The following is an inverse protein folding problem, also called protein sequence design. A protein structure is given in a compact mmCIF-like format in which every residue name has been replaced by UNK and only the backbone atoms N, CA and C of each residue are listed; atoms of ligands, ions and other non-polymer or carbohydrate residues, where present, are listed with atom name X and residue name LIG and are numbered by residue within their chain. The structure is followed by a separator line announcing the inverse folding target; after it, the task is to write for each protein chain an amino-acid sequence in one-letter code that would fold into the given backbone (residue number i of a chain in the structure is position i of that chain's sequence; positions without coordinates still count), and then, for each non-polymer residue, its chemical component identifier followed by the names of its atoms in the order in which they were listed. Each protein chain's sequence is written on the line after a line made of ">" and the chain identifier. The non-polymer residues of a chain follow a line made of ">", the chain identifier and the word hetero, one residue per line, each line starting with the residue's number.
data_IF_858132996789
#
_entry.id   IF_858132996789
#
_cell.length_a   1.000
_cell.length_b   1.000
_cell.length_c   1.000
_cell.angle_alpha   90.00
_cell.angle_beta   90.00
_cell.angle_gamma   90.00
#
_symmetry.space_group_name_H-M   'P 1'
#
loop_
_entity.id
_entity.type
_entity.pdbx_description
1 polymer ?
#
# COMPACT_ATOMS: atom_id res chain seq x y z
N UNK A 1 5.39 -12.81 -8.99
CA UNK A 1 6.56 -11.57 -7.91
C UNK A 1 5.67 -11.38 -7.13
N UNK A 2 5.50 -10.83 -6.27
CA UNK A 2 4.98 -10.08 -4.66
C UNK A 2 5.50 -8.88 -4.79
N UNK A 3 3.87 -8.18 -5.28
CA UNK A 3 4.57 -6.59 -4.70
C UNK A 3 3.67 -6.10 -3.48
N UNK A 4 4.32 -5.39 -2.72
CA UNK A 4 3.73 -4.09 -1.77
C UNK A 4 2.23 -3.63 -2.44
N UNK A 5 1.65 -3.49 -1.52
CA UNK A 5 0.44 -2.49 -1.84
C UNK A 5 0.80 -0.87 -1.73
N UNK A 6 1.82 -0.57 -0.94
CA UNK A 6 2.57 0.60 -0.78
C UNK A 6 3.70 0.93 -1.45
N UNK A 7 3.83 2.40 -2.03
CA UNK A 7 4.71 2.38 -3.15
C UNK A 7 4.68 4.21 -3.05
N UNK A 8 6.13 4.21 -4.12
CA UNK A 8 6.71 5.66 -4.08
C UNK A 8 7.14 5.65 -5.13
N UNK A 9 6.31 6.31 -6.29
CA UNK A 9 7.57 6.71 -7.59
C UNK A 9 7.42 8.26 -8.21
N UNK A 10 8.84 8.59 -8.52
CA UNK A 10 8.84 10.11 -9.09
C UNK A 10 9.61 9.86 -10.43
N UNK A 11 8.97 10.96 -11.31
CA UNK A 11 9.72 11.21 -12.98
C UNK A 11 9.58 13.00 -12.58
N UNK A 12 11.08 13.46 -13.15
CA UNK A 12 11.24 14.62 -13.35
C UNK A 12 11.75 14.49 -14.96
N UNK A 13 11.47 15.82 -15.66
CA UNK A 13 11.58 16.34 -16.80
C UNK A 13 11.00 17.64 -17.72
N UNK A 14 11.58 17.72 -18.59
CA UNK A 14 11.67 19.56 -19.39
C UNK A 14 10.76 18.98 -20.29
N UNK A 15 9.39 19.64 -20.23
CA UNK A 15 8.24 19.49 -21.37
C UNK A 15 8.08 20.75 -21.84
N UNK A 16 7.82 21.21 -23.17
CA UNK A 16 7.90 22.22 -23.80
C UNK A 16 8.22 23.69 -23.02
N UNK A 17 9.96 23.17 -22.57
CA UNK A 17 10.80 24.25 -21.87
C UNK A 17 9.86 24.26 -20.03
N UNK A 18 9.09 23.54 -19.77
CA UNK A 18 8.83 23.51 -18.41
C UNK A 18 9.28 22.88 -17.43
N UNK A 19 9.74 23.03 -16.37
CA UNK A 19 10.04 21.97 -15.52
C UNK A 19 8.96 21.52 -14.87
N UNK A 20 9.03 19.44 -15.33
CA UNK A 20 7.56 19.09 -14.66
C UNK A 20 7.96 18.11 -13.54
N UNK A 21 7.68 17.60 -12.05
CA UNK A 21 7.22 17.12 -11.84
C UNK A 21 6.42 16.22 -11.44
N UNK A 22 6.36 14.56 -11.44
CA UNK A 22 4.93 13.84 -11.64
C UNK A 22 5.38 12.74 -10.12
N UNK A 23 5.10 12.95 -9.36
CA UNK A 23 4.85 11.72 -8.01
C UNK A 23 3.71 10.80 -7.52
N UNK A 24 4.07 9.91 -7.64
CA UNK A 24 3.02 8.77 -7.03
C UNK A 24 3.21 8.46 -5.59
N UNK A 25 2.03 8.32 -4.65
CA UNK A 25 2.10 7.43 -3.81
C UNK A 25 1.21 6.93 -3.69
N UNK A 26 1.03 5.60 -3.49
CA UNK A 26 0.07 4.06 -2.65
C UNK A 26 -0.20 3.75 -1.31
N UNK A 27 -1.07 3.99 -0.81
CA UNK A 27 -1.87 3.09 0.32
C UNK A 27 -2.49 2.75 0.07
N UNK A 28 -2.45 1.30 0.72
CA UNK A 28 -3.51 -0.23 0.27
C UNK A 28 -5.06 0.48 0.75
N UNK A 29 -5.87 0.15 -0.32
CA UNK A 29 -7.38 0.62 -0.10
C UNK A 29 -7.99 -0.49 -0.99
N UNK A 30 -9.41 -1.07 -0.85
CA UNK A 30 -10.12 -2.23 -1.69
C UNK A 30 -10.08 -2.07 -3.07
N UNK A 31 -10.42 -0.59 -2.95
CA UNK A 31 -10.81 -0.16 -4.77
C UNK A 31 -9.74 0.72 -4.93
N UNK A 32 -9.61 0.72 -6.57
CA UNK A 32 -9.16 1.93 -6.89
C UNK A 32 -9.25 3.20 -6.54
N UNK A 33 -9.05 4.21 -6.22
CA UNK A 33 -9.31 5.69 -5.82
C UNK A 33 -7.94 6.11 -6.24
N UNK A 34 -7.79 7.38 -7.61
CA UNK A 34 -7.24 7.97 -8.08
C UNK A 34 -6.78 9.66 -7.81
N UNK A 35 -6.20 10.10 -6.86
CA UNK A 35 -6.54 11.66 -6.98
C UNK A 35 -5.11 12.17 -7.53
N UNK A 36 -5.11 13.05 -8.18
CA UNK A 36 -4.37 13.38 -9.35
C UNK A 36 -4.74 14.81 -8.76
N UNK A 37 -3.37 15.78 -8.40
CA UNK A 37 -3.38 17.33 -7.94
C UNK A 37 -2.45 17.79 -8.64
N UNK A 38 -2.76 18.30 -9.43
CA UNK A 38 -2.05 19.68 -10.66
C UNK A 38 -2.62 21.06 -10.73
N UNK A 39 -1.97 21.89 -11.10
CA UNK A 39 -2.19 23.42 -11.05
C UNK A 39 -3.27 23.26 -12.16
N UNK A 40 -4.13 24.25 -11.85
CA UNK A 40 -5.29 24.96 -12.92
C UNK A 40 -5.05 24.87 -14.05
N UNK A 41 -4.38 25.34 -14.51
CA UNK A 41 -3.68 25.59 -15.82
C UNK A 41 -3.57 24.14 -16.81
N UNK A 42 -3.06 23.44 -16.23
CA UNK A 42 -2.98 22.01 -16.60
C UNK A 42 -4.47 20.92 -16.61
N UNK A 43 -5.32 21.71 -15.95
CA UNK A 43 -5.88 20.12 -15.62
C UNK A 43 -6.78 19.61 -17.10
N UNK A 44 -6.96 20.09 -18.22
CA UNK A 44 -7.08 19.23 -19.42
C UNK A 44 -6.32 18.03 -19.62
N UNK A 45 -4.89 17.75 -18.90
CA UNK A 45 -4.40 16.72 -18.69
C UNK A 45 -4.62 15.88 -17.85
N UNK A 46 -5.35 16.05 -16.94
CA UNK A 46 -5.93 14.84 -15.92
C UNK A 46 -6.38 13.65 -16.23
N UNK A 47 -7.19 13.62 -17.06
CA UNK A 47 -7.90 12.31 -17.46
C UNK A 47 -6.94 11.55 -18.45
N UNK A 48 -6.10 11.94 -18.97
CA UNK A 48 -5.17 11.26 -19.63
C UNK A 48 -4.07 10.87 -18.38
N UNK A 49 -3.66 11.64 -17.80
CA UNK A 49 -2.62 10.79 -16.03
C UNK A 49 -3.65 9.78 -15.80
N UNK A 50 -4.76 10.24 -15.31
CA UNK A 50 -5.81 9.22 -14.71
C UNK A 50 -6.24 8.24 -15.35
N UNK A 51 -6.27 7.76 -16.80
CA UNK A 51 -6.29 6.84 -17.50
C UNK A 51 -5.07 5.88 -17.97
N UNK A 52 -4.06 6.64 -17.68
CA UNK A 52 -2.49 6.31 -17.72
C UNK A 52 -2.15 4.98 -16.76
N UNK A 53 -2.48 5.63 -15.35
CA UNK A 53 -2.37 5.23 -13.93
C UNK A 53 -3.55 4.12 -13.86
N UNK A 54 -4.54 4.15 -14.58
CA UNK A 54 -5.69 2.48 -14.51
C UNK A 54 -5.64 1.65 -15.22
N UNK A 55 -4.54 2.19 -16.51
CA UNK A 55 -4.13 1.00 -17.16
C UNK A 55 -3.02 0.17 -16.21
N UNK A 56 -1.99 0.28 -15.65
CA UNK A 56 -1.33 -0.35 -14.83
C UNK A 56 -1.57 -0.53 -13.15
N UNK A 57 -2.48 -0.12 -12.45
CA UNK A 57 -2.71 -0.75 -11.15
C UNK A 57 -4.22 -0.41 -11.41
N UNK A 58 -4.91 -1.89 -10.56
CA UNK A 58 -5.99 -2.51 -10.28
C UNK A 58 -6.73 -1.90 -9.20
N UNK A 59 -5.89 -1.42 -8.19
CA UNK A 59 -6.63 -1.14 -6.84
C UNK A 59 -5.79 -0.45 -5.79
N UNK A 60 -6.20 0.00 -4.90
CA UNK A 60 -5.14 0.99 -4.04
C UNK A 60 -5.77 2.56 -4.06
N UNK A 61 -5.21 2.92 -3.30
CA UNK A 61 -5.57 4.64 -3.25
C UNK A 61 -4.25 5.76 -3.58
N UNK A 62 -4.45 5.97 -4.41
CA UNK A 62 -3.09 6.65 -5.56
C UNK A 62 -3.38 8.05 -5.39
N UNK A 63 -1.97 9.34 -4.27
CA UNK A 63 -2.30 10.16 -4.71
C UNK A 63 -1.46 10.99 -5.72
N UNK A 64 -1.67 11.63 -6.75
CA UNK A 64 -0.36 11.90 -7.67
C UNK A 64 -0.25 13.14 -7.42
N UNK A 65 0.43 13.95 -7.37
CA UNK A 65 1.15 15.58 -7.71
C UNK A 65 1.88 15.69 -8.49
N UNK A 66 1.21 16.35 -9.48
CA UNK A 66 1.89 16.89 -10.83
C UNK A 66 2.33 18.49 -10.38
N UNK A 67 3.44 18.55 -10.12
CA UNK A 67 4.34 20.22 -9.88
C UNK A 67 4.54 20.67 -11.68
N UNK A 68 4.53 22.09 -11.71
CA UNK A 68 5.24 22.35 -13.15
C UNK A 68 5.46 23.59 -12.45
N UNK A 69 6.85 23.74 -12.66
CA UNK A 69 7.49 25.21 -12.65
C UNK A 69 7.91 25.79 -13.93
N UNK A 70 6.80 26.68 -14.02
CA UNK A 70 7.34 28.08 -15.76
C UNK A 70 7.82 29.11 -15.17
N UNK A 71 8.69 29.05 -14.01
CA UNK A 71 9.91 30.12 -13.72
C UNK A 71 11.01 30.20 -14.98
N UNK A 72 11.13 29.42 -15.82
CA UNK A 72 12.17 29.53 -16.94
C UNK A 72 11.26 29.38 -18.22
N UNK A 73 9.85 28.92 -18.57
CA UNK A 73 9.17 29.72 -19.48
C UNK A 73 9.21 31.69 -20.12
N UNK A 74 10.34 31.65 -21.33
CA UNK A 74 10.50 32.66 -22.04
C UNK A 74 10.07 33.38 -22.43
N UNK A 75 8.64 33.00 -23.34
CA UNK A 75 7.89 33.37 -24.41
C UNK A 75 6.90 33.87 -23.82
N UNK A 76 7.38 35.35 -23.34
CA UNK A 76 6.30 36.17 -22.85
C UNK A 76 6.48 37.11 -24.47
N UNK A 77 4.74 36.97 -25.44
CA UNK A 77 4.31 37.81 -26.38
C UNK A 77 4.19 39.58 -25.53
N UNK A 78 4.31 40.46 -26.19
CA UNK A 78 4.25 41.36 -26.00
C UNK A 78 2.75 41.58 -27.25
N UNK A 79 1.79 41.82 -26.88
CA UNK A 79 0.67 42.18 -28.30
C UNK A 79 0.22 43.35 -27.89
N UNK A 80 0.09 44.34 -29.25
CA UNK A 80 -0.65 45.39 -29.41
C UNK A 80 -1.52 45.55 -29.41
N UNK A 81 -2.67 46.21 -28.92
CA UNK A 81 -4.10 46.43 -29.61
C UNK A 81 -4.10 47.71 -30.32
N UNK A 82 -3.72 46.85 -32.09
CA UNK A 82 -3.53 47.91 -32.68
C UNK A 82 -4.52 48.98 -32.99
N UNK A 83 -5.79 48.14 -32.85
CA UNK A 83 -7.64 49.03 -33.46
C UNK A 83 -7.31 50.28 -32.22
N UNK A 84 -7.02 49.81 -30.91
CA UNK A 84 -7.41 50.83 -29.80
C UNK A 84 -6.15 52.00 -29.86
N UNK A 85 -5.13 51.27 -30.11
CA UNK A 85 -4.29 52.37 -30.28
C UNK A 85 -4.55 53.17 -31.27
N UNK A 86 -4.99 52.75 -32.49
CA UNK A 86 -5.16 54.26 -33.31
C UNK A 86 -6.40 54.56 -33.10
N UNK A 87 -7.42 54.98 -32.33
CA UNK A 87 -8.35 55.45 -31.80
C UNK A 87 -7.80 56.27 -31.17
N UNK A 88 -6.67 55.70 -30.20
CA UNK A 88 -6.30 56.79 -29.47
C UNK A 88 -5.57 58.07 -29.96
N UNK A 89 -4.64 57.58 -31.05
CA UNK A 89 -4.28 58.44 -32.20
C UNK A 89 -5.19 59.44 -32.63
N UNK A 90 -5.83 59.12 -33.18
CA UNK A 90 -7.08 59.45 -34.42
C UNK A 90 -7.49 60.55 -33.21
N UNK A 91 -8.55 60.03 -32.32
CA UNK A 91 -8.59 61.06 -31.27
C UNK A 91 -8.32 62.20 -30.39
N UNK A 92 -6.53 61.68 -30.06
CA UNK A 92 -5.68 62.77 -29.82
C UNK A 92 -5.36 64.05 -30.57
N UNK A 93 -4.94 63.31 -32.01
CA UNK A 93 -4.98 64.52 -32.96
C UNK A 93 -6.55 65.51 -33.06
N UNK A 94 -7.19 65.13 -33.29
CA UNK A 94 -8.71 65.76 -33.60
C UNK A 94 -8.77 66.53 -32.18
N UNK A 95 -8.22 66.44 -31.05
CA UNK A 95 -8.13 66.85 -30.13
C UNK A 95 -7.59 68.18 -30.11
N UNK A 96 -6.35 67.83 -30.11
CA UNK A 96 -5.11 68.99 -30.36
C UNK A 96 -5.78 70.10 -31.47
N UNK A 97 -6.15 69.49 -32.40
CA UNK A 97 -6.60 70.81 -33.40
C UNK A 97 -7.82 71.25 -33.10
N UNK A 98 -8.93 71.26 -32.47
CA UNK A 98 -10.06 71.22 -32.24
C UNK A 98 -9.74 72.15 -30.90
N UNK A 99 -9.08 72.40 -29.86
CA UNK A 99 -8.83 73.06 -28.77
C UNK A 99 -7.50 73.65 -28.94
N UNK A 100 -6.80 73.54 -30.07
CA UNK A 100 -5.24 74.28 -30.10
C UNK A 100 -4.31 73.93 -29.00
N UNK A 101 -4.26 73.03 -29.11
CA UNK A 101 -3.47 72.06 -28.06
C UNK A 101 -2.05 71.92 -28.90
N UNK A 102 -0.67 72.15 -28.11
CA UNK A 102 -0.06 71.24 -28.51
C UNK A 102 0.14 69.55 -28.63
N UNK A 103 0.53 68.87 -29.68
CA UNK A 103 0.42 67.33 -29.48
C UNK A 103 1.79 66.88 -29.37
N UNK A 104 1.83 66.53 -28.13
CA UNK A 104 3.62 65.92 -27.13
C UNK A 104 2.70 64.48 -27.32
N UNK A 105 2.44 63.59 -27.97
CA UNK A 105 2.03 62.24 -27.77
C UNK A 105 3.56 61.60 -28.36
N UNK A 106 4.08 60.78 -27.92
CA UNK A 106 5.06 60.14 -27.77
C UNK A 106 4.59 58.66 -27.60
N UNK A 107 5.77 57.38 -28.35
CA UNK A 107 5.39 55.95 -27.83
C UNK A 107 4.71 55.21 -26.86
N UNK A 108 5.89 56.08 -26.16
CA UNK A 108 6.25 55.68 -24.35
C UNK A 108 4.73 56.48 -23.83
N UNK A 109 4.24 58.01 -24.28
CA UNK A 109 2.69 57.84 -23.22
C UNK A 109 1.68 56.82 -23.69
N UNK A 110 1.68 56.99 -25.19
CA UNK A 110 0.71 55.64 -26.11
C UNK A 110 0.61 54.53 -24.95
N UNK A 111 1.86 53.95 -24.90
CA UNK A 111 1.92 52.37 -23.99
C UNK A 111 1.54 52.36 -22.85
N UNK A 112 1.36 53.22 -21.98
CA UNK A 112 0.76 53.70 -20.57
C UNK A 112 -0.76 53.91 -20.47
N UNK A 113 -1.20 53.95 -22.08
CA UNK A 113 -2.66 53.72 -21.52
C UNK A 113 -3.32 52.25 -21.61
N UNK A 114 -4.84 52.37 -20.38
CA UNK A 114 -4.92 50.51 -20.29
C UNK A 114 -5.25 49.81 -21.62
N UNK A 115 -4.81 48.77 -21.66
CA UNK A 115 -5.27 47.45 -22.54
C UNK A 115 -4.74 47.73 -24.16
N UNK A 116 -3.84 48.84 -24.27
CA UNK A 116 -3.09 48.92 -25.59
C UNK A 116 -1.68 48.23 -25.43
N UNK A 117 -1.26 47.80 -24.43
CA UNK A 117 -0.31 47.10 -24.28
C UNK A 117 -0.77 45.67 -23.31
N UNK A 118 -0.67 44.23 -24.27
CA UNK A 118 -0.86 42.93 -23.08
C UNK A 118 0.12 42.39 -23.26
N UNK A 119 0.43 41.78 -21.89
CA UNK A 119 1.30 40.39 -21.69
C UNK A 119 0.87 39.25 -21.95
N UNK A 120 0.82 38.49 -23.18
CA UNK A 120 0.41 37.69 -23.07
C UNK A 120 1.22 36.17 -23.08
N UNK A 121 1.23 35.47 -22.80
CA UNK A 121 2.00 34.20 -22.02
C UNK A 121 1.83 33.30 -23.82
N UNK A 122 2.56 33.17 -24.43
CA UNK A 122 2.59 31.76 -25.89
C UNK A 122 2.04 30.86 -25.12
N UNK A 123 1.31 30.52 -25.99
CA UNK A 123 -0.13 29.16 -25.96
C UNK A 123 1.20 28.34 -26.49
N UNK A 124 1.00 27.48 -25.20
CA UNK A 124 1.75 26.22 -25.14
C UNK A 124 0.89 25.40 -25.92
N UNK A 125 1.36 24.33 -26.72
CA UNK A 125 0.97 22.86 -27.44
C UNK A 125 0.53 22.07 -26.71
N UNK A 126 -0.75 22.15 -26.03
CA UNK A 126 -1.74 21.55 -24.99
C UNK A 126 -1.91 20.19 -25.33
N UNK A 127 -1.46 19.00 -26.17
CA UNK A 127 -1.44 18.06 -26.94
C UNK A 127 0.29 17.57 -26.61
N UNK A 128 1.01 18.55 -26.98
CA UNK A 128 2.87 18.39 -26.17
C UNK A 128 2.48 17.87 -24.81
N UNK A 129 2.30 18.56 -24.51
CA UNK A 129 2.44 18.98 -22.79
C UNK A 129 1.42 18.07 -21.74
N UNK A 130 0.05 17.21 -22.77
CA UNK A 130 -0.24 16.24 -22.31
C UNK A 130 0.41 15.02 -22.64
N UNK A 131 0.79 14.68 -24.15
CA UNK A 131 1.71 13.65 -24.46
C UNK A 131 3.26 13.58 -23.34
N UNK A 132 3.95 14.72 -23.07
CA UNK A 132 4.79 14.86 -21.97
C UNK A 132 4.38 14.50 -20.68
N UNK A 133 3.35 14.68 -20.06
CA UNK A 133 3.10 14.83 -19.01
C UNK A 133 2.57 12.93 -18.80
N UNK A 134 1.83 12.42 -19.82
CA UNK A 134 1.71 10.95 -20.08
C UNK A 134 2.82 10.38 -19.84
N UNK A 135 4.16 10.67 -20.51
CA UNK A 135 4.94 9.90 -20.39
C UNK A 135 6.03 10.01 -19.35
N UNK A 136 6.22 11.14 -18.32
CA UNK A 136 6.67 11.19 -16.97
C UNK A 136 5.86 10.62 -16.18
N UNK A 137 4.48 10.57 -16.63
CA UNK A 137 3.56 9.31 -16.11
C UNK A 137 4.25 8.18 -15.56
N UNK A 138 4.37 7.35 -17.24
CA UNK A 138 4.82 6.36 -17.22
C UNK A 138 6.51 5.92 -16.77
N UNK A 139 7.00 6.87 -16.71
CA UNK A 139 8.31 6.95 -15.80
C UNK A 139 8.39 6.67 -14.72
N UNK A 140 7.50 7.65 -13.86
CA UNK A 140 7.11 7.58 -12.71
C UNK A 140 6.41 6.23 -11.73
N UNK A 141 5.83 5.50 -12.96
CA UNK A 141 4.80 4.53 -12.60
C UNK A 141 5.99 3.09 -12.77
N UNK A 142 7.20 3.39 -13.76
CA UNK A 142 8.17 2.51 -13.93
C UNK A 142 8.96 2.36 -12.33
N UNK A 143 9.01 3.33 -11.93
CA UNK A 143 9.70 3.35 -10.55
C UNK A 143 9.15 3.23 -9.71
N UNK A 144 7.82 3.07 -9.39
CA UNK A 144 7.00 2.93 -8.44
C UNK A 144 6.90 0.97 -8.52
N UNK A 145 6.44 0.76 -9.75
CA UNK A 145 6.64 -0.65 -9.67
C UNK A 145 8.14 -1.22 -9.21
N UNK A 146 9.18 -0.75 -9.43
CA UNK A 146 10.43 -1.26 -8.80
C UNK A 146 10.29 -0.70 -7.03
N UNK A 147 9.98 0.29 -6.84
CA UNK A 147 9.63 0.37 -5.26
C UNK A 147 8.93 -0.85 -4.66
N UNK A 148 7.82 -1.46 -5.28
CA UNK A 148 6.89 -2.13 -4.96
C UNK A 148 7.87 -3.62 -4.60
N UNK A 149 8.21 -3.64 -5.68
CA UNK A 149 8.88 -5.28 -6.14
C UNK A 149 10.14 -5.18 -4.82
N UNK A 150 11.16 -4.33 -4.73
CA UNK A 150 11.41 -4.47 -3.71
C UNK A 150 11.24 -4.67 -2.25
N UNK A 151 9.62 -3.82 -2.33
CA UNK A 151 9.37 -3.98 -0.59
C UNK A 151 8.38 -5.40 -0.76
N UNK A 152 7.78 -5.54 -1.71
CA UNK A 152 7.60 -7.02 -1.61
C UNK A 152 8.26 -8.57 -1.41
N UNK A 153 9.21 -8.21 -1.64
CA UNK A 153 10.79 -9.00 -1.31
C UNK A 153 10.82 -8.91 -0.18
N UNK A 154 10.98 -7.83 0.68
CA UNK A 154 11.55 -7.60 1.99
C UNK A 154 9.99 -8.21 2.83
N UNK A 155 8.85 -7.87 2.47
CA UNK A 155 7.61 -8.59 3.61
C UNK A 155 7.45 -9.90 3.38
N UNK A 156 8.27 -10.60 1.86
CA UNK A 156 8.01 -12.28 1.84
C UNK A 156 9.23 -12.59 2.78
N UNK A 157 10.23 -12.42 2.89
CA UNK A 157 11.39 -12.59 3.79
C UNK A 157 10.72 -12.65 5.03
N UNK A 158 10.19 -11.39 5.54
CA UNK A 158 9.47 -11.41 7.30
C UNK A 158 8.65 -12.06 7.21
N UNK A 159 7.51 -12.74 6.05
CA UNK A 159 6.49 -13.85 6.47
C UNK A 159 7.42 -15.00 6.57
N UNK A 160 8.47 -15.45 5.86
CA UNK A 160 9.31 -16.61 5.76
C UNK A 160 9.82 -17.07 7.42
N UNK A 161 9.87 -16.20 7.97
CA UNK A 161 11.01 -16.03 8.75
C UNK A 161 9.82 -15.98 10.19
N UNK A 162 8.71 -15.56 9.86
CA UNK A 162 7.62 -15.80 10.69
C UNK A 162 7.22 -17.66 10.77
N UNK A 163 6.82 -17.73 9.73
CA UNK A 163 6.96 -18.89 9.47
C UNK A 163 7.74 -19.99 9.86
N UNK A 164 8.87 -20.20 10.05
CA UNK A 164 9.88 -20.96 10.14
C UNK A 164 9.88 -20.99 12.18
N UNK A 165 9.43 -19.35 12.59
CA UNK A 165 9.36 -19.29 14.21
C UNK A 165 7.80 -20.34 14.47
N UNK A 166 6.86 -20.12 14.09
CA UNK A 166 5.83 -20.90 13.81
C UNK A 166 6.05 -22.58 14.06
N UNK A 167 6.91 -22.74 12.94
CA UNK A 167 7.53 -24.26 13.03
C UNK A 167 7.98 -24.45 14.37
N UNK A 168 8.55 -23.58 14.70
CA UNK A 168 9.39 -24.19 15.59
C UNK A 168 8.83 -24.32 16.84
N UNK A 169 7.45 -23.54 16.70
CA UNK A 169 6.41 -23.59 18.16
C UNK A 169 5.55 -24.40 17.93
N UNK A 170 5.23 -25.15 17.01
CA UNK A 170 4.57 -26.04 16.59
C UNK A 170 5.69 -27.40 17.37
N UNK A 171 6.71 -27.84 16.37
CA UNK A 171 7.77 -28.77 16.93
C UNK A 171 7.46 -29.09 18.65
N UNK A 172 7.59 -27.62 19.04
CA UNK A 172 7.51 -27.61 20.87
C UNK A 172 6.48 -27.89 21.82
N UNK A 173 5.42 -27.61 20.58
CA UNK A 173 3.80 -28.32 21.38
C UNK A 173 3.94 -29.82 20.98
N UNK A 174 4.34 -30.14 19.73
CA UNK A 174 4.78 -31.77 19.71
C UNK A 174 5.69 -32.79 20.93
N UNK A 175 6.60 -31.94 21.09
CA UNK A 175 7.34 -32.89 21.82
C UNK A 175 6.68 -32.95 23.61
N UNK A 176 6.35 -31.52 24.17
CA UNK A 176 5.40 -31.37 25.43
C UNK A 176 3.97 -32.36 25.24
N UNK A 177 3.09 -32.05 24.36
CA UNK A 177 2.12 -33.02 24.84
C UNK A 177 2.28 -34.38 25.24
N UNK A 178 2.55 -35.37 24.69
CA UNK A 178 2.88 -36.47 25.57
C UNK A 178 3.76 -36.88 26.94
N UNK A 179 4.38 -35.89 27.41
CA UNK A 179 4.90 -35.46 28.85
C UNK A 179 3.62 -35.09 29.74
N UNK A 180 2.72 -34.28 28.95
CA UNK A 180 1.23 -33.53 29.63
C UNK A 180 0.54 -35.42 29.80
N UNK A 181 1.00 -36.03 28.79
CA UNK A 181 -0.40 -37.16 29.69
C UNK A 181 0.56 -38.06 30.26
N UNK A 182 1.39 -38.34 30.33
CA UNK A 182 2.16 -39.26 31.24
C UNK A 182 2.22 -38.12 32.60
N UNK A 183 2.47 -37.01 32.81
CA UNK A 183 2.45 -36.83 33.98
C UNK A 183 1.16 -36.69 34.69
N UNK A 184 -0.09 -36.60 33.88
CA UNK A 184 -1.67 -36.64 33.74
C UNK A 184 -1.79 -37.77 34.87
N UNK A 185 -1.48 -39.15 34.23
CA UNK A 185 -1.15 -40.83 34.80
C UNK A 185 -0.96 -40.82 36.08
N UNK A 186 0.72 -40.57 36.01
CA UNK A 186 0.94 -40.13 37.28
C UNK A 186 0.39 -39.78 38.66
N UNK A 187 -0.30 -38.31 38.32
CA UNK A 187 -1.11 -37.66 39.20
C UNK A 187 -2.12 -38.41 39.50
N UNK A 188 -2.91 -38.62 38.53
CA UNK A 188 -4.23 -39.53 38.53
C UNK A 188 -3.86 -40.62 39.62
N UNK A 189 -3.23 -41.79 39.26
CA UNK A 189 -2.53 -42.86 39.93
C UNK A 189 -2.07 -42.34 41.87
N UNK A 190 -1.13 -41.04 41.75
CA UNK A 190 -0.63 -40.58 43.37
C UNK A 190 -2.39 -40.19 43.79
N UNK A 191 -3.06 -39.35 43.38
CA UNK A 191 -4.32 -39.38 44.08
C UNK A 191 -5.39 -40.35 44.40
N UNK A 192 -5.42 -41.24 43.56
CA UNK A 192 -5.92 -42.56 43.90
C UNK A 192 -5.79 -43.33 44.84
N UNK A 193 -4.26 -43.48 44.65
CA UNK A 193 -3.39 -44.02 46.18
C UNK A 193 -3.81 -43.64 47.61
N UNK A 194 -3.75 -41.83 47.57
CA UNK A 194 -4.17 -41.37 48.70
C UNK A 194 -5.27 -41.26 49.44
N UNK A 195 -6.37 -41.49 48.43
CA UNK A 195 -7.92 -41.38 48.82
C UNK A 195 -8.18 -42.87 49.02
N UNK A 196 -7.84 -44.19 48.46
CA UNK A 196 -8.12 -45.57 48.61
C UNK A 196 -7.50 -46.21 49.74
N UNK A 197 -6.51 -45.45 50.49
CA UNK A 197 -5.39 -45.93 51.29
C UNK A 197 -5.76 -47.25 51.96
N UNK A 198 -7.15 -48.40 51.84
CA UNK A 198 -7.77 -49.50 52.22
C UNK A 198 -8.18 -49.90 51.33
N UNK A 199 -8.41 -49.87 50.15
CA UNK A 199 -9.32 -50.38 49.26
C UNK A 199 -7.97 -50.38 47.59
N UNK A 200 -8.39 -51.85 46.89
CA UNK A 200 -7.68 -52.59 45.76
C UNK A 200 -8.15 -51.73 44.90
N UNK A 201 -6.97 -51.22 44.12
CA UNK A 201 -6.76 -50.18 42.79
C UNK A 201 -7.22 -51.01 41.68
N UNK A 202 -8.06 -50.47 41.01
CA UNK A 202 -8.73 -51.03 39.68
C UNK A 202 -7.89 -50.47 38.32
N UNK A 203 -6.42 -50.92 38.94
CA UNK A 203 -5.66 -51.02 37.23
C UNK A 203 -6.70 -50.93 35.88
N UNK A 204 -7.25 -51.32 35.78
CA UNK A 204 -7.87 -51.54 34.23
C UNK A 204 -8.45 -49.93 34.10
N UNK A 205 -8.81 -49.35 35.19
CA UNK A 205 -10.12 -48.32 35.52
C UNK A 205 -8.89 -46.83 35.39
N UNK A 206 -7.86 -47.23 35.85
CA UNK A 206 -6.95 -46.26 35.65
C UNK A 206 -6.42 -45.86 34.17
N UNK A 207 -6.37 -46.82 33.65
CA UNK A 207 -5.96 -47.06 32.42
C UNK A 207 -6.36 -46.87 31.73
N UNK A 208 -7.82 -47.14 31.42
CA UNK A 208 -9.25 -46.33 30.80
C UNK A 208 -9.31 -45.05 30.95
N UNK A 209 -9.01 -44.57 32.24
CA UNK A 209 -9.25 -42.97 32.33
C UNK A 209 -8.03 -42.02 31.88
N UNK A 210 -6.83 -42.57 31.64
CA UNK A 210 -5.88 -42.10 31.00
C UNK A 210 -5.92 -42.19 29.58
N UNK A 211 -6.32 -43.25 29.39
CA UNK A 211 -6.55 -43.19 27.40
C UNK A 211 -7.67 -41.86 27.29
N UNK A 212 -8.56 -42.20 27.81
CA UNK A 212 -9.45 -40.96 27.85
C UNK A 212 -8.47 -39.95 27.64
N UNK A 213 -8.65 -39.09 28.40
CA UNK A 213 -7.39 -37.98 29.01
C UNK A 213 -6.70 -37.60 27.76
N UNK A 214 -5.54 -38.62 27.22
CA UNK A 214 -4.56 -38.46 26.04
C UNK A 214 -5.44 -38.55 25.13
N UNK A 215 -6.24 -38.98 24.77
CA UNK A 215 -7.04 -38.59 23.37
C UNK A 215 -7.83 -37.05 23.59
N UNK A 216 -8.36 -36.98 24.82
CA UNK A 216 -8.75 -35.48 24.86
C UNK A 216 -7.62 -34.43 24.75
N UNK A 217 -6.48 -34.85 25.06
CA UNK A 217 -5.31 -33.63 24.89
C UNK A 217 -4.47 -34.18 23.88
N UNK A 218 -4.83 -34.54 23.07
CA UNK A 218 -3.89 -34.91 21.48
C UNK A 218 -4.05 -34.36 20.83
N UNK A 219 -3.29 -33.42 20.46
CA UNK A 219 -2.78 -32.27 19.46
C UNK A 219 -2.61 -32.49 18.29
N UNK A 220 -2.32 -33.61 17.93
CA UNK A 220 -1.79 -34.31 16.30
C UNK A 220 -2.20 -33.76 15.35
N UNK A 221 -3.66 -33.52 15.31
CA UNK A 221 -4.64 -33.50 13.91
C UNK A 221 -4.16 -31.72 14.08
N UNK A 222 -4.35 -31.38 15.13
CA UNK A 222 -4.32 -29.56 14.86
C UNK A 222 -2.54 -29.35 14.58
N UNK A 223 -1.64 -29.83 15.08
CA UNK A 223 -0.51 -30.15 14.52
C UNK A 223 0.16 -30.24 12.69
N UNK A 224 -0.50 -30.89 12.43
CA UNK A 224 -0.51 -31.70 11.51
C UNK A 224 -0.77 -30.65 9.79
N UNK A 225 -2.36 -30.22 10.81
CA UNK A 225 -2.85 -29.07 9.83
C UNK A 225 -2.47 -27.91 9.85
N UNK A 226 -2.09 -27.46 11.20
CA UNK A 226 -1.13 -26.47 10.93
C UNK A 226 0.18 -26.21 9.76
N UNK A 227 0.73 -27.39 10.13
CA UNK A 227 2.35 -27.35 9.21
C UNK A 227 1.55 -27.97 7.56
N UNK A 228 0.41 -28.30 7.60
CA UNK A 228 -0.28 -27.93 5.51
C UNK A 228 -0.66 -26.68 5.61
N UNK A 229 -1.26 -25.61 6.49
CA UNK A 229 -1.25 -24.31 6.17
C UNK A 229 -0.21 -23.71 5.99
N UNK A 230 0.94 -23.96 6.64
CA UNK A 230 2.02 -23.50 6.53
C UNK A 230 2.93 -23.49 5.28
N UNK A 231 2.82 -24.86 4.59
CA UNK A 231 3.12 -25.42 3.53
C UNK A 231 2.33 -24.43 2.28
N UNK A 232 0.46 -24.60 2.04
CA UNK A 232 -0.26 -23.45 1.50
C UNK A 232 0.55 -22.30 1.38
N UNK A 233 0.70 -21.91 2.38
CA UNK A 233 0.65 -20.27 2.38
C UNK A 233 2.11 -19.54 1.47
N UNK A 234 3.01 -20.66 1.75
CA UNK A 234 4.59 -20.73 0.99
C UNK A 234 4.38 -21.08 -0.15
N UNK A 235 3.50 -22.05 -1.07
CA UNK A 235 3.41 -21.93 -2.26
C UNK A 235 2.32 -21.04 -2.58
N UNK A 236 1.13 -20.50 -2.02
CA UNK A 236 0.55 -18.96 -2.53
C UNK A 236 1.55 -17.97 -2.91
N UNK A 237 2.76 -17.64 -1.63
CA UNK A 237 4.12 -16.31 -1.65
C UNK A 237 4.81 -17.11 -3.10
N UNK A 238 4.70 -18.21 -3.38
CA UNK A 238 5.63 -18.59 -4.74
C UNK A 238 4.71 -18.20 -5.89
N UNK A 239 4.14 -18.37 -6.16
CA UNK A 239 2.75 -18.49 -6.95
C UNK A 239 2.68 -17.12 -7.94
N UNK A 240 3.05 -15.94 -6.72
CA UNK A 240 2.79 -14.80 -7.54
C UNK A 240 1.48 -13.97 -8.09
N UNK A 241 -0.09 -14.87 -7.34
CA UNK A 241 -0.99 -14.77 -7.92
C UNK A 241 -1.39 -13.31 -6.40
N UNK A 242 -2.87 -13.08 -6.98
CA UNK A 242 -3.15 -12.20 -6.09
C UNK A 242 -3.43 -12.96 -4.59
N UNK A 243 -2.64 -12.86 -3.57
CA UNK A 243 -2.47 -13.46 -2.37
C UNK A 243 -3.50 -13.06 -1.54
N UNK A 244 -4.12 -12.15 -1.23
CA UNK A 244 -4.97 -11.25 0.15
C UNK A 244 -6.09 -11.97 0.58
N UNK A 245 -7.32 -12.50 -0.40
CA UNK A 245 -8.64 -13.37 0.26
C UNK A 245 -7.84 -14.85 1.24
N UNK A 246 -7.12 -14.93 0.20
CA UNK A 246 -6.94 -16.94 0.49
C UNK A 246 -6.12 -16.86 1.41
N UNK A 247 -5.10 -16.24 1.28
CA UNK A 247 -4.61 -15.84 2.87
C UNK A 247 -4.93 -15.32 3.94
N UNK A 248 -5.91 -14.33 3.71
CA UNK A 248 -6.58 -14.16 5.09
C UNK A 248 -7.66 -15.08 5.00
N UNK A 249 -7.98 -15.98 4.61
CA UNK A 249 -8.83 -17.32 5.18
C UNK A 249 -7.77 -18.50 5.50
N UNK A 250 -6.80 -18.79 5.17
CA UNK A 250 -5.67 -19.02 5.71
C UNK A 250 -5.00 -19.00 7.48
N UNK A 251 -4.87 -17.77 7.22
CA UNK A 251 -4.59 -17.28 8.36
C UNK A 251 -5.58 -17.65 9.24
N UNK A 252 -7.45 -17.19 9.43
CA UNK A 252 -7.94 -17.59 10.37
C UNK A 252 -7.70 -19.29 10.48
N UNK A 253 -7.42 -19.90 9.93
CA UNK A 253 -7.79 -21.77 9.47
C UNK A 253 -5.90 -21.74 10.51
N UNK A 254 -5.09 -21.00 10.49
CA UNK A 254 -3.90 -20.81 11.76
C UNK A 254 -4.25 -20.54 12.78
N UNK A 255 -5.19 -20.14 13.45
CA UNK A 255 -5.62 -18.93 14.62
C UNK A 255 -6.29 -20.20 15.00
N UNK A 256 -7.51 -21.21 14.20
CA UNK A 256 -8.47 -21.51 14.63
C UNK A 256 -7.47 -22.88 15.18
N UNK A 257 -6.70 -23.70 14.39
CA UNK A 257 -5.67 -25.11 15.05
C UNK A 257 -4.90 -24.47 16.49
N UNK A 258 -4.02 -23.10 16.60
CA UNK A 258 -3.55 -22.43 17.55
C UNK A 258 -4.51 -22.25 18.81
N UNK A 259 -6.16 -22.07 18.53
CA UNK A 259 -7.16 -22.02 19.51
C UNK A 259 -7.52 -23.51 20.06
N UNK A 260 -7.64 -24.32 19.22
CA UNK A 260 -7.59 -25.65 19.90
C UNK A 260 -6.86 -26.06 20.35
N UNK A 261 -5.54 -25.78 20.29
CA UNK A 261 -4.04 -26.54 20.75
C UNK A 261 -4.04 -25.89 21.79
N UNK A 262 -4.78 -24.47 22.26
CA UNK A 262 -4.47 -24.23 23.49
C UNK A 262 -5.93 -24.37 24.94
N UNK A 263 -6.76 -25.18 23.80
CA UNK A 263 -7.85 -25.12 24.95
C UNK A 263 -7.73 -26.88 25.27
N UNK A 264 -7.13 -27.67 24.23
CA UNK A 264 -6.77 -29.05 24.55
C UNK A 264 -5.91 -29.17 25.56
N UNK A 265 -4.41 -28.21 25.72
CA UNK A 265 -3.70 -28.35 26.51
C UNK A 265 -3.93 -27.64 27.61
N UNK A 266 -3.80 -28.76 29.07
CA UNK A 266 -4.25 -28.19 30.14
C UNK A 266 -2.90 -27.93 31.17
N UNK A 267 -1.43 -27.53 30.17
CA UNK A 267 0.07 -27.16 30.30
C UNK A 267 0.20 -25.82 30.13
N UNK A 268 0.46 -25.45 31.31
CA UNK A 268 1.15 -23.30 31.48
C UNK A 268 1.92 -23.11 30.38
N UNK A 269 3.22 -24.74 30.05
CA UNK A 269 4.23 -24.15 29.42
C UNK A 269 3.91 -23.86 28.06
N UNK A 270 2.62 -25.04 27.43
CA UNK A 270 2.25 -25.03 26.32
C UNK A 270 1.34 -24.37 25.98
N UNK A 271 0.44 -23.40 26.86
CA UNK A 271 0.10 -22.05 26.53
C UNK A 271 0.90 -21.10 26.45
N UNK A 272 1.76 -21.05 26.89
CA UNK A 272 2.72 -19.68 26.53
C UNK A 272 3.04 -19.66 24.79
N UNK A 273 3.22 -21.10 24.68
CA UNK A 273 3.83 -21.54 23.78
C UNK A 273 2.77 -21.49 22.35
N UNK A 274 1.65 -20.92 22.75
CA UNK A 274 0.42 -21.18 22.17
C UNK A 274 -0.18 -19.55 22.12
N UNK A 275 0.26 -19.04 23.10
CA UNK A 275 0.20 -17.45 23.00
C UNK A 275 1.35 -16.70 22.17
N UNK A 276 2.88 -16.87 22.17
CA UNK A 276 3.53 -17.24 21.19
C UNK A 276 3.55 -17.24 20.02
N UNK A 277 2.47 -18.67 19.65
CA UNK A 277 2.19 -18.89 18.27
C UNK A 277 0.93 -17.64 17.73
N UNK A 278 0.54 -17.04 18.44
CA UNK A 278 -1.05 -16.51 18.25
C UNK A 278 -0.37 -14.78 17.79
N UNK A 279 0.44 -14.72 18.51
CA UNK A 279 1.30 -13.51 18.39
C UNK A 279 1.85 -13.55 17.28
N UNK A 280 3.25 -14.25 16.68
CA UNK A 280 3.43 -15.00 15.50
C UNK A 280 2.37 -14.51 13.89
N UNK A 281 1.47 -15.48 14.65
CA UNK A 281 0.09 -15.96 13.09
C UNK A 281 -0.67 -14.20 13.19
N UNK A 282 -0.50 -13.26 13.67
CA UNK A 282 -0.89 -12.23 13.63
C UNK A 282 -0.10 -11.32 12.79
N UNK A 283 1.21 -10.94 13.28
CA UNK A 283 2.18 -10.25 12.61
C UNK A 283 2.38 -10.66 10.75
N UNK A 284 1.70 -12.18 10.99
CA UNK A 284 1.60 -12.68 9.40
C UNK A 284 0.58 -12.15 8.89
N UNK A 285 -0.42 -11.90 9.69
CA UNK A 285 -1.85 -11.39 9.00
C UNK A 285 -1.72 -9.73 8.53
N UNK A 286 -1.00 -9.20 9.73
CA UNK A 286 -0.52 -7.53 9.28
C UNK A 286 0.14 -7.48 8.14
N UNK A 287 1.04 -8.66 7.72
CA UNK A 287 2.18 -8.15 6.66
C UNK A 287 1.37 -8.43 5.35
N UNK A 288 0.63 -9.64 5.51
CA UNK A 288 -0.47 -10.31 4.34
C UNK A 288 -1.01 -9.27 4.00
N UNK A 289 -1.94 -8.10 4.52
CA UNK A 289 -2.98 -7.17 4.39
C UNK A 289 -1.99 -6.23 3.23
N UNK A 290 -0.90 -6.19 3.32
CA UNK A 290 0.05 -5.11 2.75
C UNK A 290 1.11 -6.08 0.99
N UNK A 291 0.06 -6.98 1.11
CA UNK A 291 0.98 -7.66 -0.17
C UNK A 291 -0.15 -7.70 -1.36
N UNK A 292 0.12 -7.61 -2.40
CA UNK A 292 -0.86 -7.84 -3.97
C UNK A 292 0.11 -8.92 -4.62
#
# INVERSE_FOLDING_TARGET
>A
MIRSMTGYGGAKGVVEGLNVTVELKSVNNRYLDIAVRMPRNFLFAEDAVKSTIQQHVSRGKLDVFVTIDSSQAADTVLRVNEPLLRAYIDTLNTLAVRYDLKNDMSLMSLMRFPDILSVEKAEADQDKIRAGLVALTQQALADYDQMREREGAKLRTDVEEKLARIESLVTNVETAAPETAAAYEARLRQKLEAVLAATDIDEPRIIAEAAIYADHVAVDEETVRLRSHIAQLRQMLESGSPVGRKADFLIQEFNREANTIGSKCQNADIAKVVVDLKSEIEKIREQIQNIE
#
